data_IF_874813446754
#
_entry.id   IF_874813446754
#
_cell.length_a   1.000
_cell.length_b   1.000
_cell.length_c   1.000
_cell.angle_alpha   90.00
_cell.angle_beta   90.00
_cell.angle_gamma   90.00
#
_symmetry.space_group_name_H-M   'P 1'
#
loop_
_entity.id
_entity.type
_entity.pdbx_description
1 polymer ?
#
# COMPACT_ATOMS: atom_id res chain seq x y z
N UNK A 1 -1.15 -2.02 -2.40
CA UNK A 1 -2.19 -1.63 -2.82
C UNK A 1 -1.63 -0.24 -3.70
N UNK A 2 -1.97 0.93 -4.10
CA UNK A 2 -1.78 1.64 -5.08
C UNK A 2 -1.17 2.75 -4.40
N UNK A 3 -0.45 2.98 -3.36
CA UNK A 3 0.77 3.59 -2.52
C UNK A 3 1.91 3.25 -3.28
N UNK A 4 1.72 2.00 -3.29
CA UNK A 4 3.17 1.01 -3.76
C UNK A 4 3.81 1.37 -4.92
N UNK A 5 2.55 1.99 -5.96
CA UNK A 5 3.06 2.18 -7.76
C UNK A 5 3.79 3.44 -7.41
N UNK A 6 3.62 4.77 -6.40
CA UNK A 6 3.67 6.03 -6.76
C UNK A 6 5.55 6.14 -7.15
N UNK A 7 5.55 7.10 -7.85
CA UNK A 7 6.55 7.56 -8.11
C UNK A 7 6.87 8.94 -8.07
N UNK A 8 8.55 9.26 -8.13
CA UNK A 8 8.78 10.88 -7.95
C UNK A 8 7.70 11.11 -8.75
N UNK A 9 7.68 13.06 -8.85
CA UNK A 9 6.75 13.59 -9.71
C UNK A 9 4.98 13.43 -10.12
N UNK A 10 4.78 12.08 -8.90
CA UNK A 10 3.15 11.88 -9.46
C UNK A 10 2.70 13.01 -9.29
N UNK A 11 1.61 13.39 -9.99
CA UNK A 11 0.22 14.15 -9.08
C UNK A 11 -0.31 13.72 -8.23
N UNK A 12 -0.32 14.49 -7.08
CA UNK A 12 -1.55 13.63 -6.09
C UNK A 12 -2.60 15.13 -5.81
N UNK A 13 -4.21 14.58 -5.84
CA UNK A 13 -4.77 15.28 -5.12
C UNK A 13 -5.40 14.78 -3.81
N UNK A 14 -5.72 15.73 -3.07
CA UNK A 14 -6.11 15.99 -2.09
C UNK A 14 -7.48 16.66 -1.80
N UNK A 15 -8.39 16.50 -1.82
CA UNK A 15 -9.67 16.86 -1.20
C UNK A 15 -9.92 16.87 -0.40
N UNK A 16 -10.31 17.15 0.75
CA UNK A 16 -10.52 17.63 2.46
C UNK A 16 -11.86 17.61 2.69
N UNK A 17 -12.76 18.49 2.20
CA UNK A 17 -13.41 18.34 1.72
C UNK A 17 -14.70 16.84 1.11
N UNK A 18 -14.10 16.59 -0.02
CA UNK A 18 -14.59 15.37 -0.46
C UNK A 18 -14.23 14.18 0.25
N UNK A 19 -13.27 14.43 1.29
CA UNK A 19 -12.47 13.38 1.98
C UNK A 19 -12.30 12.17 0.53
N UNK A 20 -11.10 12.62 -0.25
CA UNK A 20 -10.56 12.21 -1.57
C UNK A 20 -9.65 12.02 -1.52
N UNK A 21 -8.65 11.00 -1.46
CA UNK A 21 -7.22 11.34 -1.67
C UNK A 21 -6.93 10.44 -3.51
N UNK A 22 -6.64 10.95 -4.45
CA UNK A 22 -6.01 10.59 -5.98
C UNK A 22 -5.07 10.60 -6.15
N UNK A 23 -4.32 9.64 -6.78
CA UNK A 23 -2.83 9.42 -7.29
C UNK A 23 -3.61 10.18 -9.04
N UNK A 24 -3.28 11.00 -9.74
CA UNK A 24 -3.02 11.35 -11.05
C UNK A 24 -2.49 10.99 -12.22
N UNK A 25 -2.56 9.55 -12.05
CA UNK A 25 -1.72 8.43 -13.49
C UNK A 25 -2.99 8.03 -13.98
N UNK A 26 -2.90 7.70 -15.09
CA UNK A 26 -3.77 7.09 -16.01
C UNK A 26 -3.66 5.89 -15.46
N UNK A 27 -4.68 4.96 -15.88
CA UNK A 27 -5.07 3.56 -15.16
C UNK A 27 -3.64 2.54 -16.41
N UNK A 28 -4.13 2.71 -17.24
CA UNK A 28 -3.25 2.18 -18.21
C UNK A 28 -1.36 1.80 -18.08
N UNK A 29 -0.96 3.31 -17.50
CA UNK A 29 0.06 2.90 -16.67
C UNK A 29 0.28 2.61 -15.20
N UNK A 30 -0.74 3.11 -14.17
CA UNK A 30 -1.09 2.14 -12.69
C UNK A 30 -0.98 0.59 -13.47
N UNK A 31 -1.53 0.27 -14.01
CA UNK A 31 -1.20 -1.45 -14.62
C UNK A 31 0.02 -2.08 -15.56
N UNK A 32 0.81 -0.90 -15.76
CA UNK A 32 1.99 -0.94 -16.51
C UNK A 32 2.88 -1.59 -14.78
N UNK A 33 2.93 -0.43 -14.05
CA UNK A 33 3.42 -0.42 -13.07
C UNK A 33 3.21 -1.58 -12.14
N UNK A 34 2.03 -1.87 -11.95
CA UNK A 34 1.22 -3.05 -11.51
C UNK A 34 2.09 -4.58 -11.76
N UNK A 35 2.60 -4.67 -13.10
CA UNK A 35 3.11 -5.84 -13.21
C UNK A 35 4.59 -6.04 -13.13
N UNK A 36 4.68 -4.94 -12.92
CA UNK A 36 7.04 -4.25 -13.08
C UNK A 36 6.95 -4.96 -11.04
N UNK A 37 5.98 -4.22 -10.57
CA UNK A 37 5.66 -3.97 -8.86
C UNK A 37 6.41 -5.60 -7.84
N UNK A 38 7.69 -5.61 -8.02
CA UNK A 38 8.06 -6.79 -6.92
C UNK A 38 7.57 -5.76 -5.16
N UNK A 39 7.18 -7.12 -4.18
CA UNK A 39 7.05 -6.21 -2.96
C UNK A 39 8.47 -6.42 -2.59
N UNK A 40 8.31 -5.53 -1.46
CA UNK A 40 9.86 -5.07 -0.54
C UNK A 40 10.00 -6.43 0.07
N UNK A 41 10.64 -7.27 0.54
CA UNK A 41 10.59 -7.51 1.59
C UNK A 41 11.35 -7.43 2.31
N UNK A 42 11.41 -7.66 3.95
CA UNK A 42 12.14 -6.72 5.41
C UNK A 42 12.55 -7.79 5.86
N UNK A 43 13.91 -8.21 5.95
CA UNK A 43 13.99 -9.40 7.03
C UNK A 43 13.34 -8.86 8.63
N UNK A 44 13.10 -9.66 9.18
CA UNK A 44 12.63 -9.42 10.76
C UNK A 44 13.34 -10.55 11.24
N UNK A 45 13.82 -10.04 12.76
CA UNK A 45 14.71 -11.20 13.36
C UNK A 45 13.73 -11.69 14.23
N UNK A 46 12.69 -10.87 14.67
CA UNK A 46 11.65 -10.88 16.06
C UNK A 46 10.88 -12.19 15.79
N UNK A 47 10.49 -13.23 16.14
CA UNK A 47 9.54 -14.62 15.62
C UNK A 47 8.33 -13.85 15.96
N UNK A 48 8.05 -12.94 16.91
CA UNK A 48 6.37 -12.10 17.08
C UNK A 48 6.06 -11.27 16.37
N UNK A 49 7.14 -10.26 15.79
CA UNK A 49 6.50 -9.37 14.14
C UNK A 49 6.64 -10.15 13.28
N UNK A 50 7.76 -11.16 13.14
CA UNK A 50 7.38 -12.19 12.00
C UNK A 50 5.98 -13.10 12.07
N UNK A 51 5.38 -13.11 12.83
CA UNK A 51 4.12 -13.52 13.21
C UNK A 51 3.11 -12.51 13.26
N UNK A 52 2.97 -11.42 13.55
CA UNK A 52 2.37 -10.51 13.40
C UNK A 52 2.01 -9.85 12.07
N UNK A 53 3.37 -9.58 11.50
CA UNK A 53 3.18 -8.69 9.63
C UNK A 53 2.12 -10.15 9.19
N UNK A 54 2.56 -11.08 9.05
CA UNK A 54 1.76 -12.25 8.29
C UNK A 54 0.10 -12.53 8.85
N UNK A 55 -0.56 -12.14 10.36
CA UNK A 55 -1.41 -12.22 10.44
C UNK A 55 -2.47 -10.59 11.01
N UNK A 56 -1.87 -9.60 10.62
CA UNK A 56 -2.67 -8.92 11.10
C UNK A 56 -3.69 -8.23 9.52
N UNK A 57 -4.55 -8.15 9.87
CA UNK A 57 -5.34 -7.92 8.83
C UNK A 57 -5.01 -6.02 8.72
N UNK A 58 -5.98 -5.45 7.76
CA UNK A 58 -6.11 -4.38 7.18
C UNK A 58 -6.22 -3.02 8.31
N UNK A 59 -5.56 -1.94 8.10
CA UNK A 59 -5.63 -0.80 9.37
C UNK A 59 -7.15 -0.42 8.89
N UNK A 60 -8.10 -0.48 7.96
CA UNK A 60 -9.10 -0.29 7.52
C UNK A 60 -10.44 -1.14 8.49
N UNK A 61 -9.11 -2.36 8.50
CA UNK A 61 -10.56 -3.24 9.93
C UNK A 61 -9.97 -3.75 11.07
N UNK A 62 -9.37 -2.52 11.65
CA UNK A 62 -8.34 -2.21 13.10
C UNK A 62 -7.21 -2.93 12.80
N UNK A 63 -6.32 -3.65 12.19
CA UNK A 63 -4.86 -4.19 12.05
C UNK A 63 -5.21 -5.54 12.91
N UNK A 64 -6.49 -6.02 13.16
CA UNK A 64 -6.56 -7.37 14.28
C UNK A 64 -5.90 -8.55 13.42
N UNK A 65 -5.44 -9.02 14.78
CA UNK A 65 -4.38 -10.44 13.72
C UNK A 65 -5.46 -11.47 13.70
N UNK A 66 -5.97 -12.04 12.29
CA UNK A 66 -6.58 -13.36 12.57
C UNK A 66 -6.37 -14.19 13.54
N UNK A 67 -7.09 -15.05 14.16
CA UNK A 67 -7.05 -16.11 14.52
C UNK A 67 -6.96 -17.11 14.08
#
# INVERSE_FOLDING_TARGET
GAIALVRDNDQIRIDIPARTLELLVEKQELERRRQEWKPYSKEITSSVLRRYSRMASSAAHGAVTKI
#
